data_IF_817178278554
#
_entry.id   IF_817178278554
#
_cell.length_a   1.000
_cell.length_b   1.000
_cell.length_c   1.000
_cell.angle_alpha   90.00
_cell.angle_beta   90.00
_cell.angle_gamma   90.00
#
_symmetry.space_group_name_H-M   'P 1'
#
loop_
_entity.id
_entity.type
_entity.pdbx_description
1 polymer ?
#
# COMPACT_ATOMS: atom_id res chain seq x y z
N UNK A 1 17.10 7.14 -14.28
CA UNK A 1 16.06 6.35 -13.81
C UNK A 1 16.00 7.39 -12.71
N UNK A 2 14.58 7.58 -12.46
CA UNK A 2 14.45 8.22 -11.42
C UNK A 2 13.36 7.61 -10.51
N UNK A 3 13.75 7.60 -9.17
CA UNK A 3 13.41 6.82 -8.64
C UNK A 3 12.62 7.76 -6.87
N UNK A 4 11.14 8.26 -8.02
CA UNK A 4 10.40 9.06 -6.99
C UNK A 4 9.80 8.03 -5.37
N UNK A 5 10.68 8.13 -4.50
CA UNK A 5 10.27 7.55 -3.05
C UNK A 5 9.24 8.62 -2.37
N UNK A 6 7.59 8.49 -2.84
CA UNK A 6 6.80 9.08 -1.94
C UNK A 6 6.92 8.80 -0.36
N UNK A 7 7.47 10.01 -0.14
CA UNK A 7 7.73 10.37 1.49
C UNK A 7 5.81 10.34 1.79
N UNK A 8 5.60 9.28 2.83
CA UNK A 8 3.95 9.52 3.00
C UNK A 8 4.92 9.95 4.60
N UNK A 9 4.53 11.64 4.64
CA UNK A 9 4.68 12.79 6.08
C UNK A 9 3.63 12.25 6.96
N UNK A 10 4.11 11.19 8.10
CA UNK A 10 3.15 11.42 9.01
C UNK A 10 3.81 12.11 10.40
N UNK A 11 3.16 13.30 10.94
CA UNK A 11 3.45 13.88 12.22
C UNK A 11 1.98 14.30 12.15
N UNK A 12 1.45 14.74 13.71
CA UNK A 12 2.07 15.11 14.71
C UNK A 12 2.37 14.53 16.38
N UNK A 13 3.13 14.41 16.84
CA UNK A 13 3.03 14.60 18.60
C UNK A 13 4.37 14.57 19.17
N UNK A 14 4.13 16.16 20.22
CA UNK A 14 5.22 16.72 21.16
C UNK A 14 5.44 15.74 21.89
N UNK A 15 6.94 15.39 22.05
CA UNK A 15 7.73 15.09 23.27
C UNK A 15 9.00 15.58 22.50
N UNK A 16 9.15 16.10 22.00
CA UNK A 16 10.78 16.59 21.77
C UNK A 16 11.26 17.61 22.34
N UNK A 17 12.09 16.56 23.05
CA UNK A 17 13.33 16.74 23.49
C UNK A 17 14.31 15.51 23.09
N UNK A 18 14.83 15.05 22.85
CA UNK A 18 15.78 14.35 21.97
C UNK A 18 16.72 14.27 20.87
N UNK A 19 18.04 15.31 21.84
CA UNK A 19 19.74 15.51 21.10
C UNK A 19 19.27 16.16 19.88
N UNK A 20 18.86 16.93 19.51
CA UNK A 20 18.66 17.42 18.35
C UNK A 20 18.86 16.85 16.34
N UNK A 21 19.50 15.71 16.36
CA UNK A 21 19.89 15.36 15.94
C UNK A 21 20.01 13.50 15.66
N UNK A 22 19.20 12.95 16.17
CA UNK A 22 18.60 11.58 16.21
C UNK A 22 17.38 11.15 15.66
N UNK A 23 16.87 10.51 14.05
CA UNK A 23 15.42 10.53 14.68
C UNK A 23 15.13 9.13 14.19
N UNK A 24 13.97 8.41 14.51
CA UNK A 24 14.15 6.89 14.73
C UNK A 24 13.12 6.61 13.45
N UNK A 25 13.57 5.60 13.06
CA UNK A 25 13.22 5.23 11.44
C UNK A 25 12.59 3.30 11.97
N UNK A 26 11.63 3.22 11.23
CA UNK A 26 11.12 1.91 11.41
C UNK A 26 11.10 1.50 9.73
N UNK A 27 11.63 0.39 9.36
CA UNK A 27 12.09 -0.17 8.13
C UNK A 27 10.69 -1.62 8.12
N UNK A 28 10.33 -1.54 6.76
CA UNK A 28 9.70 -2.84 6.86
C UNK A 28 10.80 -3.76 5.75
N UNK A 29 10.70 -4.83 5.58
CA UNK A 29 11.71 -5.36 4.83
C UNK A 29 10.93 -6.80 4.26
N UNK A 30 10.98 -7.28 3.03
CA UNK A 30 10.49 -8.43 2.18
C UNK A 30 11.98 -9.74 2.24
N UNK A 31 11.15 -10.91 2.80
CA UNK A 31 9.99 -11.21 3.79
C UNK A 31 10.21 -10.53 4.63
N UNK A 32 8.80 -10.50 5.27
CA UNK A 32 8.09 -8.83 5.98
C UNK A 32 8.70 -9.24 7.34
N UNK A 33 9.72 -7.84 7.91
CA UNK A 33 10.12 -8.05 8.62
C UNK A 33 10.32 -6.59 9.23
N UNK A 34 10.26 -6.45 10.46
CA UNK A 34 9.95 -5.29 11.17
C UNK A 34 11.27 -4.52 11.68
N UNK A 35 11.98 -3.64 11.43
CA UNK A 35 13.89 -3.16 11.67
C UNK A 35 13.45 -1.46 12.50
N UNK A 36 14.07 -1.33 13.84
CA UNK A 36 13.75 -0.33 14.21
C UNK A 36 14.99 0.29 14.88
N UNK A 37 15.51 1.29 13.91
CA UNK A 37 16.86 2.05 13.74
C UNK A 37 16.79 3.36 13.91
N UNK A 38 17.70 4.03 14.47
CA UNK A 38 18.03 5.49 14.85
C UNK A 38 18.56 6.10 13.45
N UNK A 39 18.67 7.11 13.29
CA UNK A 39 19.24 8.05 12.13
C UNK A 39 20.20 9.04 12.55
N UNK A 40 21.01 9.80 12.46
CA UNK A 40 21.68 10.43 12.24
C UNK A 40 20.51 11.73 11.34
N UNK A 41 20.26 12.64 11.78
CA UNK A 41 19.64 13.48 10.92
C UNK A 41 20.97 14.57 10.16
N UNK A 42 21.85 14.70 10.88
CA UNK A 42 23.27 15.36 10.37
C UNK A 42 23.65 14.43 9.16
N UNK A 43 24.19 12.99 9.50
CA UNK A 43 24.61 12.38 8.48
C UNK A 43 24.19 11.27 7.73
N UNK A 44 22.42 11.07 8.04
CA UNK A 44 22.19 10.32 7.54
C UNK A 44 22.51 8.38 7.91
N UNK A 45 23.71 8.07 8.75
CA UNK A 45 23.97 6.89 9.28
C UNK A 45 22.89 6.38 9.72
N UNK A 46 22.69 5.12 9.87
CA UNK A 46 21.48 4.30 10.50
C UNK A 46 22.66 3.69 11.90
N UNK A 47 21.69 3.33 12.88
CA UNK A 47 22.64 2.17 13.74
C UNK A 47 21.21 1.99 14.26
N UNK A 48 21.72 0.48 14.60
CA UNK A 48 20.38 -0.42 15.17
C UNK A 48 19.45 0.51 16.54
N UNK A 49 18.56 0.89 17.08
CA UNK A 49 18.02 1.11 17.76
C UNK A 49 17.32 -0.08 18.44
N UNK A 50 17.35 0.17 20.11
CA UNK A 50 16.96 -0.78 21.21
C UNK A 50 15.71 0.54 21.17
N UNK A 51 14.72 -0.12 20.37
CA UNK A 51 12.99 0.05 20.74
C UNK A 51 12.58 -0.20 22.17
N UNK A 52 11.81 0.42 22.95
CA UNK A 52 11.68 0.13 24.02
C UNK A 52 10.04 -0.69 23.68
N UNK A 53 10.13 -1.79 24.92
CA UNK A 53 9.19 -3.47 24.34
C UNK A 53 7.74 -2.56 24.25
N UNK A 54 7.35 -1.82 25.12
CA UNK A 54 5.89 -1.37 25.06
C UNK A 54 5.74 -0.66 23.26
N UNK A 55 6.69 0.03 22.98
CA UNK A 55 6.50 0.77 21.42
C UNK A 55 6.60 -0.03 20.30
N UNK A 56 7.66 -1.15 20.92
CA UNK A 56 7.73 -1.80 19.72
C UNK A 56 6.35 -3.06 19.30
N UNK A 57 6.24 -3.23 20.65
CA UNK A 57 4.51 -3.80 20.96
C UNK A 57 3.31 -3.37 20.04
N UNK A 58 3.06 -2.44 20.87
CA UNK A 58 1.79 -1.06 20.11
C UNK A 58 1.97 -1.05 18.64
N UNK A 59 3.40 -0.75 17.75
CA UNK A 59 3.59 -0.74 16.23
C UNK A 59 3.41 -2.06 15.87
N UNK A 60 3.22 -3.26 16.28
CA UNK A 60 2.92 -4.62 15.84
C UNK A 60 1.41 -4.88 16.13
N UNK A 61 0.30 -3.87 16.88
CA UNK A 61 -0.87 -4.74 16.97
C UNK A 61 -1.54 -3.04 15.92
N UNK A 62 -0.77 -2.31 15.81
CA UNK A 62 -1.14 -1.00 14.83
C UNK A 62 -1.33 -1.58 13.66
N UNK A 63 0.13 -2.49 13.21
CA UNK A 63 0.11 -3.23 11.78
C UNK A 63 -0.73 -4.08 11.56
N UNK A 64 -1.53 -5.01 12.55
CA UNK A 64 -2.22 -6.02 12.28
C UNK A 64 -3.87 -5.37 12.11
N UNK A 65 -4.16 -4.37 12.92
CA UNK A 65 -4.94 -3.70 12.81
C UNK A 65 -5.03 -3.10 11.36
N UNK A 66 -3.98 -2.38 10.91
CA UNK A 66 -3.84 -2.02 9.56
C UNK A 66 -4.39 -2.83 8.29
N UNK A 67 -3.72 -3.70 8.31
CA UNK A 67 -3.93 -4.87 7.97
C UNK A 67 -5.46 -5.63 7.63
N UNK A 68 -6.07 -5.81 8.93
CA UNK A 68 -7.47 -5.84 9.12
C UNK A 68 -8.78 -5.28 8.07
N UNK A 69 -8.13 -3.90 8.83
CA UNK A 69 -9.09 -3.10 7.89
C UNK A 69 -8.81 -3.21 6.73
N UNK A 70 -7.68 -3.06 6.35
CA UNK A 70 -6.96 -3.27 4.19
C UNK A 70 -7.85 -4.59 3.97
N UNK A 71 -7.59 -5.50 4.21
CA UNK A 71 -8.54 -6.81 4.32
C UNK A 71 -10.21 -6.62 4.25
N UNK A 72 -10.50 -6.05 5.17
CA UNK A 72 -12.19 -5.96 5.20
C UNK A 72 -12.59 -4.65 4.82
N UNK A 73 -11.98 -3.79 4.24
CA UNK A 73 -12.03 -2.92 3.38
C UNK A 73 -11.86 -3.03 1.75
N UNK A 74 -11.49 -4.54 1.34
CA UNK A 74 -10.87 -4.97 -0.07
C UNK A 74 -11.93 -5.56 -0.47
N UNK A 75 -13.53 -4.60 -0.87
CA UNK A 75 -14.48 -5.02 -1.35
C UNK A 75 -14.10 -5.14 -2.98
N UNK A 76 -13.92 -6.56 -3.50
CA UNK A 76 -14.24 -7.06 -4.66
C UNK A 76 -13.26 -6.26 -5.89
N UNK A 77 -12.28 -5.72 -5.63
CA UNK A 77 -11.81 -4.99 -6.72
C UNK A 77 -10.12 -6.03 -6.39
N UNK A 78 -9.38 -7.16 -7.09
CA UNK A 78 -8.09 -7.72 -7.33
C UNK A 78 -7.64 -7.19 -8.26
N UNK A 79 -7.10 -5.87 -8.96
CA UNK A 79 -6.71 -5.59 -10.33
C UNK A 79 -5.90 -6.67 -10.56
N UNK A 80 -6.39 -7.55 -11.37
CA UNK A 80 -6.02 -8.38 -13.25
C UNK A 80 -6.90 -8.32 -13.56
N UNK A 81 -7.79 -7.41 -14.12
CA UNK A 81 -8.97 -7.21 -14.88
C UNK A 81 -9.99 -8.04 -15.07
N UNK A 82 -11.16 -7.23 -14.63
CA UNK A 82 -12.31 -8.30 -15.07
C UNK A 82 -12.95 -8.93 -13.91
N UNK A 83 -13.58 -8.72 -13.29
CA UNK A 83 -14.57 -9.19 -12.50
C UNK A 83 -15.89 -8.02 -12.39
N UNK A 84 -17.18 -7.84 -13.18
CA UNK A 84 -18.27 -6.84 -13.05
C UNK A 84 -18.91 -8.18 -12.20
N UNK A 85 -19.99 -7.60 -11.31
CA UNK A 85 -20.95 -8.36 -10.81
C UNK A 85 -21.96 -8.74 -11.54
N UNK A 86 -22.24 -10.19 -11.37
CA UNK A 86 -23.24 -11.03 -12.51
C UNK A 86 -24.13 -10.07 -12.92
N UNK A 87 -24.50 -9.52 -13.96
CA UNK A 87 -25.83 -9.00 -14.62
C UNK A 87 -26.92 -10.04 -14.57
N UNK A 88 -27.42 -9.89 -13.26
CA UNK A 88 -28.30 -10.93 -13.49
C UNK A 88 -29.83 -10.03 -13.97
N UNK A 89 -30.14 -10.66 -15.31
CA UNK A 89 -31.05 -9.97 -16.22
C UNK A 89 -30.63 -10.37 -18.00
N UNK A 90 -29.84 -10.38 -18.42
CA UNK A 90 -29.64 -10.41 -19.86
C UNK A 90 -30.26 -11.78 -20.43
N UNK A 91 -31.25 -11.73 -20.89
CA UNK A 91 -31.91 -13.03 -21.86
C UNK A 91 -31.18 -12.76 -23.28
N UNK A 92 -31.23 -14.06 -23.52
CA UNK A 92 -30.13 -14.60 -24.85
C UNK A 92 -31.05 -14.16 -26.35
N UNK A 93 -30.67 -13.17 -26.90
CA UNK A 93 -31.46 -12.90 -27.86
C UNK A 93 -31.11 -11.39 -28.76
N UNK A 94 -29.24 -11.01 -28.69
CA UNK A 94 -28.99 -9.72 -29.68
C UNK A 94 -27.60 -10.23 -30.18
N UNK A 95 -26.93 -11.58 -29.63
CA UNK A 95 -25.07 -11.47 -29.46
C UNK A 95 -24.77 -11.53 -30.95
N UNK A 96 -25.59 -11.68 -32.27
CA UNK A 96 -25.02 -11.96 -33.55
C UNK A 96 -24.91 -10.91 -34.82
N UNK A 97 -25.78 -9.30 -34.21
CA UNK A 97 -25.72 -8.18 -35.67
C UNK A 97 -24.70 -7.38 -35.71
N UNK A 98 -23.50 -8.02 -34.64
CA UNK A 98 -22.42 -6.59 -34.66
C UNK A 98 -21.11 -6.95 -35.48
N UNK A 99 -21.22 -8.42 -36.06
CA UNK A 99 -19.54 -8.40 -36.69
C UNK A 99 -20.13 -8.91 -38.51
N UNK A 100 -20.76 -8.68 -39.06
CA UNK A 100 -21.29 -9.10 -40.38
C UNK A 100 -21.52 -7.94 -40.76
N UNK A 101 -21.00 -6.42 -40.61
CA UNK A 101 -21.46 -5.56 -41.90
C UNK A 101 -19.97 -4.86 -41.64
N UNK A 102 -19.12 -5.30 -42.40
CA UNK A 102 -17.64 -4.77 -42.23
C UNK A 102 -16.67 -5.18 -44.07
N UNK A 103 -17.48 -6.01 -44.60
CA UNK A 103 -16.67 -6.90 -45.79
C UNK A 103 -17.62 -6.23 -47.13
N UNK A 104 -18.16 -5.31 -46.89
CA UNK A 104 -19.20 -5.71 -48.56
C UNK A 104 -19.74 -4.35 -48.70
N UNK A 105 -18.88 -3.44 -48.90
CA UNK A 105 -18.84 -2.20 -49.90
C UNK A 105 -17.32 -1.53 -50.00
N UNK A 106 -16.72 -1.70 -51.54
CA UNK A 106 -16.29 -1.61 -52.28
C UNK A 106 -15.71 -2.86 -52.99
N UNK A 107 -16.55 -2.27 -54.21
CA UNK A 107 -16.27 -1.50 -55.50
C UNK A 107 -14.99 -1.87 -56.40
#
# INVERSE_FOLDING_TARGET
>A
ASQSTKRLAQSPATSATPEAGVERVLALHTPLRLGFYQRSARSGLRGDWKAPYDLARETFSNLVQLALKIETSASDVVGYGLASKPATGVSQGSLVEGHALLHARSG
#
